data_IF_781614976158
#
_entry.id   IF_781614976158
#
_cell.length_a   1.000
_cell.length_b   1.000
_cell.length_c   1.000
_cell.angle_alpha   90.00
_cell.angle_beta   90.00
_cell.angle_gamma   90.00
#
_symmetry.space_group_name_H-M   'P 1'
#
loop_
_entity.id
_entity.type
_entity.pdbx_description
1 polymer ?
#
# COMPACT_ATOMS: atom_id res chain seq x y z
N UNK A 1 11.09 5.15 -10.13
CA UNK A 1 10.98 3.74 -9.07
C UNK A 1 9.62 3.57 -9.30
N UNK A 2 9.62 2.22 -9.72
CA UNK A 2 7.87 2.02 -9.26
C UNK A 2 7.80 1.02 -8.60
N UNK A 3 7.04 0.67 -7.31
CA UNK A 3 6.96 0.51 -6.29
C UNK A 3 7.17 -0.72 -6.43
N UNK A 4 7.31 -1.98 -5.78
CA UNK A 4 7.37 -3.18 -5.55
C UNK A 4 5.80 -3.28 -5.04
N UNK A 5 4.79 -3.98 -5.32
CA UNK A 5 3.77 -4.13 -4.53
C UNK A 5 3.33 -6.08 -4.28
N UNK A 6 2.87 -6.81 -3.42
CA UNK A 6 2.63 -7.88 -3.24
C UNK A 6 1.38 -7.79 -2.55
N UNK A 7 0.69 -8.77 -2.62
CA UNK A 7 -0.37 -9.58 -1.86
C UNK A 7 -0.27 -10.21 -0.81
N UNK A 8 -1.15 -9.97 0.23
CA UNK A 8 -0.38 -10.55 1.38
C UNK A 8 -1.65 -10.78 2.59
N UNK A 9 -2.08 -12.00 2.17
CA UNK A 9 -2.93 -12.37 3.11
C UNK A 9 -2.99 -12.84 4.89
N UNK A 10 -1.58 -12.75 5.50
CA UNK A 10 -1.26 -12.60 6.54
C UNK A 10 0.26 -11.87 7.41
N UNK A 11 0.19 -12.56 8.34
CA UNK A 11 1.67 -11.55 8.97
C UNK A 11 3.05 -12.15 8.39
N UNK A 12 2.69 -13.92 8.10
CA UNK A 12 3.99 -14.43 7.52
C UNK A 12 4.62 -13.81 5.84
N UNK A 13 3.65 -13.21 5.39
CA UNK A 13 3.63 -12.64 4.18
C UNK A 13 3.83 -11.18 3.80
N UNK A 14 3.57 -10.58 5.27
CA UNK A 14 4.13 -9.01 5.52
C UNK A 14 5.67 -9.18 5.95
N UNK A 15 5.55 -10.13 6.82
CA UNK A 15 7.47 -10.50 7.58
C UNK A 15 8.22 -10.54 6.79
N UNK A 16 7.45 -11.51 4.77
CA UNK A 16 8.81 -12.08 4.19
C UNK A 16 8.81 -10.53 3.32
N UNK A 17 8.47 -9.65 3.06
CA UNK A 17 8.23 -8.68 2.23
C UNK A 17 8.85 -7.41 3.50
N UNK A 18 9.04 -7.24 4.58
CA UNK A 18 9.52 -6.72 4.99
C UNK A 18 11.11 -6.98 5.30
N UNK A 19 11.83 -8.37 5.13
CA UNK A 19 13.00 -8.58 4.97
C UNK A 19 13.90 -7.97 4.00
N UNK A 20 14.95 -7.15 4.75
CA UNK A 20 15.54 -6.12 4.41
C UNK A 20 15.15 -4.91 3.73
N UNK A 21 14.21 -4.38 4.08
CA UNK A 21 13.13 -3.05 3.77
C UNK A 21 12.99 -2.33 5.58
N UNK A 22 13.55 -0.98 5.82
CA UNK A 22 13.46 -0.12 6.69
C UNK A 22 11.68 0.22 7.45
N UNK A 23 10.95 0.54 5.97
CA UNK A 23 9.61 0.81 5.84
C UNK A 23 8.96 -0.28 4.95
N UNK A 24 7.86 -0.48 5.20
CA UNK A 24 6.45 -0.37 4.35
C UNK A 24 5.09 -0.30 4.75
N UNK A 25 4.35 -0.07 3.55
CA UNK A 25 3.33 0.57 3.47
C UNK A 25 2.19 -0.79 3.53
N UNK A 26 1.38 -1.10 4.33
CA UNK A 26 0.10 -1.86 4.03
C UNK A 26 -1.02 -1.13 4.00
N UNK A 27 -2.08 -1.37 2.86
CA UNK A 27 -2.98 -1.21 2.24
C UNK A 27 -4.35 -1.97 2.68
N UNK A 28 -5.84 -2.11 2.84
CA UNK A 28 -6.46 -2.42 2.32
C UNK A 28 -6.62 -2.69 1.09
N UNK A 29 -6.83 -3.66 0.70
CA UNK A 29 -7.57 -4.28 -1.11
C UNK A 29 -8.69 -3.13 -1.03
N UNK A 30 -9.92 -2.60 -0.43
CA UNK A 30 -10.77 -1.97 -0.11
C UNK A 30 -11.24 -1.19 0.33
N UNK A 31 -12.24 -0.05 -0.09
CA UNK A 31 -12.81 0.42 1.41
C UNK A 31 -11.85 1.94 1.42
N UNK A 32 -10.43 2.07 1.17
CA UNK A 32 -9.72 3.01 1.65
C UNK A 32 -10.17 4.19 0.58
N UNK A 33 -9.73 5.45 1.62
CA UNK A 33 -10.15 6.71 0.97
C UNK A 33 -9.18 8.09 1.96
N UNK A 34 -8.72 9.14 1.43
CA UNK A 34 -7.64 9.96 2.29
C UNK A 34 -6.54 9.70 3.36
N UNK A 35 -6.36 8.24 3.19
CA UNK A 35 -5.07 7.56 3.90
C UNK A 35 -6.13 6.51 5.06
N UNK A 36 -7.57 6.51 5.20
CA UNK A 36 -7.86 5.36 5.40
C UNK A 36 -7.54 4.34 5.10
N UNK A 37 -7.64 2.80 5.32
CA UNK A 37 -7.05 1.47 5.36
C UNK A 37 -5.58 1.68 5.06
N UNK A 38 -4.80 2.53 4.98
CA UNK A 38 -3.47 2.40 5.18
C UNK A 38 -2.44 2.69 6.39
N UNK A 39 -1.61 1.55 6.72
CA UNK A 39 -0.56 1.88 7.76
C UNK A 39 0.35 1.79 7.58
N UNK A 40 1.53 2.73 7.80
CA UNK A 40 3.00 2.68 7.72
C UNK A 40 3.88 1.97 8.27
N UNK A 41 4.69 0.92 8.42
CA UNK A 41 5.20 0.11 9.27
C UNK A 41 6.97 0.13 9.23
N UNK A 42 7.51 0.73 10.35
CA UNK A 42 8.33 0.73 10.59
C UNK A 42 9.00 -0.63 11.26
N UNK A 43 10.06 -1.12 10.61
CA UNK A 43 10.78 -2.07 11.08
C UNK A 43 11.49 -1.98 12.46
N UNK A 44 11.39 -0.65 12.78
CA UNK A 44 11.78 -0.92 15.00
C UNK A 44 10.63 -0.87 15.51
N UNK A 45 9.85 -0.77 14.95
CA UNK A 45 8.23 -0.92 15.71
C UNK A 45 7.26 -1.32 14.90
N UNK A 46 7.11 -3.16 15.26
CA UNK A 46 5.84 -3.52 14.69
C UNK A 46 4.42 -3.86 15.16
N UNK A 47 4.67 -3.22 16.33
CA UNK A 47 3.70 -3.41 17.47
C UNK A 47 2.06 -3.15 16.45
N UNK A 48 2.20 -2.67 15.66
CA UNK A 48 0.46 -1.64 15.51
C UNK A 48 0.39 -2.82 14.14
N UNK A 49 1.23 -4.06 13.57
CA UNK A 49 0.61 -4.41 12.42
C UNK A 49 -0.43 -5.62 12.85
N UNK A 50 -0.30 -6.34 13.62
CA UNK A 50 -1.36 -7.09 14.25
C UNK A 50 -2.70 -6.75 14.60
N UNK A 51 -2.82 -5.44 14.92
CA UNK A 51 -3.85 -4.49 15.33
C UNK A 51 -4.51 -4.28 14.33
N UNK A 52 -3.65 -4.19 13.12
CA UNK A 52 -4.20 -3.49 11.31
C UNK A 52 -4.25 -4.73 10.43
N UNK A 53 -4.46 -5.96 10.88
CA UNK A 53 -4.44 -6.85 9.89
C UNK A 53 -5.88 -7.62 10.46
N UNK A 54 -6.59 -7.14 11.57
CA UNK A 54 -7.65 -7.45 11.60
C UNK A 54 -8.62 -8.96 11.09
N UNK A 55 -8.09 -9.79 11.59
CA UNK A 55 -8.86 -11.61 11.26
C UNK A 55 -8.96 -11.39 10.09
N UNK A 56 -8.02 -11.57 8.86
CA UNK A 56 -8.42 -12.45 7.83
C UNK A 56 -8.77 -11.67 6.24
N UNK A 57 -8.79 -10.43 6.13
CA UNK A 57 -8.55 -8.99 4.90
C UNK A 57 -7.30 -9.99 4.37
N UNK A 58 -7.38 -10.06 3.17
CA UNK A 58 -6.10 -9.39 2.04
C UNK A 58 -5.90 -7.97 1.87
N UNK A 59 -4.10 -8.06 2.13
CA UNK A 59 -3.61 -6.58 1.99
C UNK A 59 -3.12 -6.47 1.33
N UNK A 60 -2.43 -5.11 0.76
CA UNK A 60 -1.35 -5.01 -0.64
C UNK A 60 -0.05 -4.43 0.40
N UNK A 61 1.34 -5.06 0.55
CA UNK A 61 2.23 -4.56 0.73
C UNK A 61 3.11 -4.02 -0.25
N UNK A 62 3.49 -2.61 -0.06
CA UNK A 62 4.07 -1.68 -0.92
C UNK A 62 5.34 -1.39 0.13
N UNK A 63 6.18 -1.21 -0.70
CA UNK A 63 7.64 -0.80 -0.59
C UNK A 63 7.30 1.19 -0.14
N UNK A 64 7.72 1.41 1.08
CA UNK A 64 7.56 3.05 1.15
C UNK A 64 8.66 3.64 0.36
N UNK A 65 8.43 4.47 -0.37
CA UNK A 65 8.84 5.62 -1.28
C UNK A 65 8.77 6.88 -0.85
N UNK A 66 10.00 7.14 -0.40
CA UNK A 66 10.13 8.69 0.44
C UNK A 66 10.16 9.81 -0.30
N UNK A 67 9.58 9.92 -1.04
CA UNK A 67 9.34 10.91 -1.75
C UNK A 67 8.68 12.30 -1.84
N UNK A 68 9.56 13.28 -1.91
CA UNK A 68 9.75 14.96 -1.32
C UNK A 68 8.53 15.53 -1.92
N UNK A 69 7.83 15.24 -3.37
CA UNK A 69 7.05 15.36 -3.75
C UNK A 69 6.09 14.72 -4.49
N UNK A 70 4.51 14.74 -4.38
CA UNK A 70 3.56 14.50 -5.26
C UNK A 70 2.94 15.12 -6.58
N UNK A 71 2.54 14.33 -7.64
CA UNK A 71 1.92 14.94 -9.17
C UNK A 71 1.08 13.91 -9.20
N UNK A 72 0.02 14.75 -9.60
CA UNK A 72 -1.23 13.82 -10.40
C UNK A 72 -1.35 14.52 -12.01
N UNK A 73 -1.58 14.16 -12.63
CA UNK A 73 -2.01 13.94 -14.25
C UNK A 73 -3.37 13.54 -14.02
N UNK A 74 -4.28 14.68 -14.66
CA UNK A 74 -5.63 15.04 -14.87
C UNK A 74 -5.69 14.94 -16.24
N UNK A 75 -6.52 13.78 -17.26
CA UNK A 75 -6.64 13.85 -18.64
C UNK A 75 -8.41 13.91 -18.98
N UNK A 76 -8.72 14.86 -19.88
CA UNK A 76 -10.12 14.48 -20.12
C UNK A 76 -10.17 13.35 -21.52
N UNK A 77 -11.13 12.51 -21.24
CA UNK A 77 -10.91 11.84 -23.00
C UNK A 77 -12.29 12.12 -23.37
N UNK A 78 -12.47 12.73 -24.62
CA UNK A 78 -12.94 13.36 -25.16
C UNK A 78 -13.76 12.07 -26.42
N UNK A 79 -14.79 11.93 -26.39
CA UNK A 79 -15.19 10.64 -27.38
C UNK A 79 -14.95 11.33 -28.50
N UNK A 80 -14.62 11.00 -29.17
CA UNK A 80 -15.01 11.26 -30.81
C UNK A 80 -15.81 10.35 -31.32
N UNK A 81 -17.00 10.41 -31.04
CA UNK A 81 -17.92 9.56 -31.81
C UNK A 81 -17.70 10.31 -33.60
N UNK A 82 -17.29 9.20 -34.29
CA UNK A 82 -17.17 9.42 -35.32
C UNK A 82 -18.54 9.51 -36.32
N UNK A 83 -19.35 10.71 -36.44
CA UNK A 83 -20.54 10.70 -37.13
C UNK A 83 -20.13 10.03 -38.68
#
# INVERSE_FOLDING_TARGET
>A
LVPMLKLCDNLTDIQQFMLGRDKLVLKKCEGGYNGDGVLIVDASSPIDVQNFIGHNEPFICEEYIGNKREIAVVFAKTSLEMV
#
